data_IF_791024029285
#
_entry.id   IF_791024029285
#
_cell.length_a   1.000
_cell.length_b   1.000
_cell.length_c   1.000
_cell.angle_alpha   90.00
_cell.angle_beta   90.00
_cell.angle_gamma   90.00
#
_symmetry.space_group_name_H-M   'P 1'
#
loop_
_entity.id
_entity.type
_entity.pdbx_description
1 polymer ?
#
# COMPACT_ATOMS: atom_id res chain seq x y z
N UNK A 1 -18.81 -17.29 6.87
CA UNK A 1 -17.69 -18.01 5.29
C UNK A 1 -17.25 -19.11 5.74
N UNK A 2 -17.32 -20.23 7.02
CA UNK A 2 -17.22 -21.68 7.28
C UNK A 2 -15.38 -21.67 7.45
N UNK A 3 -14.79 -20.43 7.06
CA UNK A 3 -13.24 -20.37 7.10
C UNK A 3 -12.92 -19.12 8.23
N UNK A 4 -12.06 -19.53 8.82
CA UNK A 4 -11.30 -17.81 8.82
C UNK A 4 -10.80 -17.00 8.21
N UNK A 5 -11.67 -15.77 8.16
CA UNK A 5 -11.14 -14.82 7.50
C UNK A 5 -10.02 -13.07 7.66
N UNK A 6 -9.40 -13.25 6.65
CA UNK A 6 -7.79 -12.77 6.91
C UNK A 6 -8.40 -11.02 6.39
N UNK A 7 -6.98 -10.82 6.66
CA UNK A 7 -7.16 -8.89 6.65
C UNK A 7 -5.54 -8.25 6.75
N UNK A 8 -5.50 -7.51 5.88
CA UNK A 8 -3.82 -6.42 5.59
C UNK A 8 -4.11 -4.97 5.94
N UNK A 9 -3.30 -4.70 7.36
CA UNK A 9 -3.42 -3.19 7.31
C UNK A 9 -2.63 -2.31 7.52
N UNK A 10 -2.08 -1.51 6.54
CA UNK A 10 -1.04 -0.41 7.12
C UNK A 10 -1.41 1.09 7.67
N UNK A 11 -0.91 1.41 8.09
CA UNK A 11 -0.89 2.65 8.99
C UNK A 11 -0.60 4.03 7.99
N UNK A 12 -0.42 3.66 6.71
CA UNK A 12 0.00 4.61 5.63
C UNK A 12 0.99 4.32 5.54
N UNK A 13 1.13 4.71 4.25
CA UNK A 13 2.94 5.81 3.58
C UNK A 13 2.83 5.67 1.65
N UNK A 14 4.15 5.61 1.45
CA UNK A 14 3.97 6.49 -0.07
C UNK A 14 4.07 5.30 -0.78
N UNK A 15 3.74 5.34 -2.35
CA UNK A 15 3.71 3.98 -2.99
C UNK A 15 2.98 2.38 -2.48
N UNK A 16 2.05 2.68 -1.13
CA UNK A 16 1.96 1.33 -0.49
C UNK A 16 0.34 1.37 -1.17
N UNK A 17 0.57 0.03 -2.18
CA UNK A 17 -0.32 -0.91 -2.79
C UNK A 17 -0.07 -1.90 -2.70
N UNK A 18 0.63 -2.86 -1.61
CA UNK A 18 0.46 -3.82 -0.75
C UNK A 18 -0.73 -4.44 -0.80
N UNK A 19 -1.50 -4.00 -0.52
CA UNK A 19 -2.96 -4.52 -0.18
C UNK A 19 -3.59 -5.39 -1.49
N UNK A 20 -3.19 -4.81 -2.39
CA UNK A 20 -3.93 -4.45 -4.03
C UNK A 20 -2.77 -6.07 -4.40
N UNK A 21 -2.14 -6.24 -4.01
CA UNK A 21 -1.19 -7.56 -4.43
C UNK A 21 -1.10 -8.64 -3.57
N UNK A 22 -1.65 -8.54 -1.81
CA UNK A 22 -1.45 -9.28 -0.96
C UNK A 22 -3.04 -10.08 -1.12
N UNK A 23 -4.21 -9.66 -1.79
CA UNK A 23 -5.13 -9.92 -1.94
C UNK A 23 -5.58 -11.03 -2.59
N UNK A 24 -5.08 -11.00 -3.97
CA UNK A 24 -5.31 -12.26 -4.79
C UNK A 24 -4.60 -13.27 -4.91
N UNK A 25 -2.87 -13.30 -4.25
CA UNK A 25 -2.23 -13.93 -3.86
C UNK A 25 -2.75 -15.02 -2.86
N UNK A 26 -3.23 -14.74 -1.42
CA UNK A 26 -4.04 -15.16 -0.40
C UNK A 26 -5.10 -15.64 -0.99
N UNK A 27 -5.78 -15.30 -1.35
CA UNK A 27 -7.22 -15.89 -1.83
C UNK A 27 -6.59 -17.41 -2.75
N UNK A 28 -5.98 -16.64 -3.78
CA UNK A 28 -5.68 -18.09 -4.38
C UNK A 28 -5.25 -19.47 -3.81
N UNK A 29 -4.33 -18.98 -2.63
CA UNK A 29 -3.93 -20.02 -1.63
C UNK A 29 -5.79 -20.50 -1.00
N UNK A 30 -6.71 -19.95 -1.50
CA UNK A 30 -7.73 -20.22 -1.06
C UNK A 30 -8.40 -19.73 0.28
N UNK A 31 -7.85 -18.62 0.87
CA UNK A 31 -8.01 -18.27 2.35
C UNK A 31 -8.77 -16.59 1.76
N UNK A 32 -9.81 -16.54 2.69
CA UNK A 32 -10.81 -15.85 2.52
C UNK A 32 -10.15 -14.20 2.46
N UNK A 33 -10.21 -13.36 1.71
CA UNK A 33 -9.70 -12.04 2.40
C UNK A 33 -10.53 -11.02 2.10
N UNK A 34 -11.28 -10.27 3.03
CA UNK A 34 -12.35 -9.43 3.18
C UNK A 34 -11.69 -8.12 4.03
N UNK A 35 -11.97 -7.29 3.25
CA UNK A 35 -11.23 -6.02 3.77
C UNK A 35 -12.13 -4.72 3.52
N UNK A 36 -12.09 -3.83 4.61
CA UNK A 36 -12.47 -2.49 4.41
C UNK A 36 -11.60 -1.83 4.64
N UNK A 37 -11.20 -0.62 3.07
CA UNK A 37 -10.03 0.38 2.84
C UNK A 37 -10.33 1.63 3.29
N UNK A 38 -9.12 2.36 3.18
CA UNK A 38 -9.67 4.01 3.40
C UNK A 38 -8.86 4.84 1.78
N UNK A 39 -9.07 6.18 1.71
CA UNK A 39 -9.14 6.96 0.92
C UNK A 39 -7.80 7.50 1.16
N UNK A 40 -7.02 8.09 0.64
CA UNK A 40 -5.73 8.98 0.76
C UNK A 40 -6.16 9.97 1.20
N UNK A 41 -5.38 11.11 2.08
CA UNK A 41 -5.28 12.25 2.58
C UNK A 41 -3.69 12.85 3.10
N UNK A 42 -3.66 14.17 2.74
CA UNK A 42 -1.74 14.22 2.42
C UNK A 42 -1.11 13.53 1.71
N UNK A 43 0.37 13.56 2.16
CA UNK A 43 0.99 12.58 1.50
C UNK A 43 0.52 11.48 0.91
N UNK A 44 -0.17 10.80 1.42
CA UNK A 44 0.03 9.51 1.86
C UNK A 44 -1.94 9.21 0.97
N UNK A 45 -0.99 7.94 0.23
CA UNK A 45 -2.31 7.40 -1.22
C UNK A 45 -3.16 6.66 -0.38
N UNK A 46 -4.26 6.79 -1.05
CA UNK A 46 -5.72 5.69 -0.45
C UNK A 46 -6.03 4.38 -1.17
N UNK A 47 -5.59 2.95 -0.68
CA UNK A 47 -5.89 1.96 -1.65
C UNK A 47 -6.79 2.25 -2.80
N UNK A 48 -8.34 2.61 -1.83
CA UNK A 48 -9.30 2.87 -2.69
C UNK A 48 -9.30 4.13 -4.00
N UNK A 49 -8.76 5.07 -3.63
CA UNK A 49 -8.36 5.77 -4.97
C UNK A 49 -7.48 5.23 -5.77
N UNK A 50 -6.39 3.98 -5.51
CA UNK A 50 -5.88 3.36 -6.22
C UNK A 50 -7.02 2.73 -7.31
N UNK A 51 -8.20 1.93 -6.78
CA UNK A 51 -8.83 1.11 -7.12
C UNK A 51 -9.76 1.78 -8.03
N UNK A 52 -10.18 2.85 -7.75
CA UNK A 52 -11.05 4.18 -8.68
C UNK A 52 -9.93 4.40 -9.66
N UNK A 53 -9.09 3.92 -10.02
CA UNK A 53 -8.28 4.35 -11.17
C UNK A 53 -9.20 3.38 -12.56
N UNK A 54 -9.62 2.05 -11.87
CA UNK A 54 -9.53 1.31 -13.16
C UNK A 54 -11.12 1.34 -13.26
N UNK A 55 -11.46 1.64 -14.18
CA UNK A 55 -13.17 2.20 -15.22
C UNK A 55 -14.09 0.96 -14.47
N UNK A 56 -14.97 1.52 -14.13
CA UNK A 56 -15.96 0.75 -13.50
C UNK A 56 -16.03 0.07 -11.73
N UNK A 57 -14.59 -0.21 -11.42
CA UNK A 57 -14.61 -0.44 -10.35
C UNK A 57 -15.53 0.33 -9.53
N UNK A 58 -16.57 -0.88 -8.48
CA UNK A 58 -17.22 -0.17 -7.27
C UNK A 58 -16.86 -0.38 -6.25
N UNK A 59 -16.01 0.76 -5.27
CA UNK A 59 -15.52 0.36 -3.74
C UNK A 59 -17.07 0.15 -2.80
N UNK A 60 -18.24 0.42 -3.48
CA UNK A 60 -19.47 0.48 -2.37
C UNK A 60 -20.16 -1.00 -2.68
N UNK A 61 -20.14 -2.00 -1.58
CA UNK A 61 -20.53 -2.86 -1.90
C UNK A 61 -21.73 -2.69 -0.56
N UNK A 62 -23.36 -3.40 -0.31
CA UNK A 62 -23.76 -3.75 0.39
C UNK A 62 -22.77 -4.99 1.52
N UNK A 63 -23.47 -5.18 2.70
CA UNK A 63 -22.47 -6.33 3.45
C UNK A 63 -23.00 -7.56 3.09
N UNK A 64 -24.48 -7.58 2.72
CA UNK A 64 -24.09 -8.70 2.32
C UNK A 64 -23.41 -9.24 1.05
N UNK A 65 -23.82 -8.17 -0.07
CA UNK A 65 -23.12 -8.53 -1.46
C UNK A 65 -21.41 -8.68 -1.35
N UNK A 66 -21.09 -7.74 -0.12
CA UNK A 66 -19.63 -7.80 0.31
C UNK A 66 -19.37 -9.49 1.00
N UNK A 67 -20.01 -9.99 2.01
CA UNK A 67 -20.20 -11.41 2.35
C UNK A 67 -20.11 -12.83 1.11
N UNK A 68 -21.23 -12.27 -0.13
CA UNK A 68 -21.61 -12.94 -0.89
C UNK A 68 -20.31 -13.30 -1.67
N UNK A 69 -19.65 -12.07 -1.91
CA UNK A 69 -18.23 -11.90 -3.04
C UNK A 69 -17.23 -12.56 -2.21
N UNK A 70 -17.42 -12.41 -1.12
CA UNK A 70 -15.68 -13.04 -0.30
C UNK A 70 -16.08 -14.63 -0.22
N UNK A 71 -16.79 -15.13 -0.39
CA UNK A 71 -17.69 -16.26 -0.30
C UNK A 71 -17.29 -16.90 -1.82
N UNK A 72 -17.76 -16.73 -2.70
CA UNK A 72 -17.82 -16.96 -4.49
C UNK A 72 -16.16 -16.45 -5.08
N UNK A 73 -15.64 -14.96 -4.78
CA UNK A 73 -14.30 -14.56 -5.63
C UNK A 73 -13.09 -15.76 -4.30
N UNK A 74 -13.35 -15.18 -3.14
CA UNK A 74 -12.51 -15.13 -1.98
C UNK A 74 -11.70 -14.18 -1.79
N UNK A 75 -12.09 -12.71 -2.19
CA UNK A 75 -11.73 -11.40 -2.09
C UNK A 75 -12.70 -10.15 -2.50
N UNK A 76 -12.56 -10.06 -1.67
CA UNK A 76 -13.26 -8.24 -1.77
C UNK A 76 -12.56 -7.03 -0.97
N UNK A 77 -12.38 -6.01 -1.62
CA UNK A 77 -11.86 -4.92 -0.76
C UNK A 77 -12.88 -3.77 -1.07
N UNK A 78 -13.57 -2.92 -0.34
CA UNK A 78 -14.58 -2.09 -0.23
C UNK A 78 -14.37 -0.99 0.95
N UNK A 79 -14.97 0.38 0.60
CA UNK A 79 -15.32 1.69 1.33
C UNK A 79 -15.18 0.91 2.91
N UNK A 80 -15.52 1.90 3.66
CA UNK A 80 -16.08 1.14 5.43
C UNK A 80 -17.29 2.20 4.95
N UNK A 81 -18.48 1.61 5.57
CA UNK A 81 -19.81 1.89 5.97
C UNK A 81 -19.61 3.30 6.63
N UNK A 82 -20.85 3.54 6.52
CA UNK A 82 -20.74 5.05 7.51
C UNK A 82 -21.25 4.85 9.22
N UNK A 83 -21.80 3.38 8.92
CA UNK A 83 -21.94 2.53 9.95
C UNK A 83 -20.94 1.99 10.78
N UNK A 84 -19.84 1.88 10.31
CA UNK A 84 -18.50 0.84 10.99
C UNK A 84 -18.03 2.23 11.99
N UNK A 85 -17.73 2.09 12.92
CA UNK A 85 -17.05 2.72 14.19
C UNK A 85 -17.18 4.04 14.18
N UNK A 86 -18.60 4.52 14.12
CA UNK A 86 -18.83 6.01 14.03
C UNK A 86 -18.51 7.17 15.27
N UNK A 87 -17.90 6.59 16.50
CA UNK A 87 -17.26 7.67 17.06
C UNK A 87 -15.88 7.29 16.91
N UNK A 88 -15.10 6.71 15.98
CA UNK A 88 -14.07 6.55 15.51
C UNK A 88 -13.72 7.53 13.93
N UNK A 89 -14.65 7.65 13.51
CA UNK A 89 -15.23 8.88 12.41
C UNK A 89 -14.61 10.15 12.89
N UNK A 90 -15.90 10.11 13.90
CA UNK A 90 -15.59 11.61 14.86
C UNK A 90 -15.14 11.92 15.24
N UNK A 91 -13.93 11.19 16.37
CA UNK A 91 -12.68 11.27 16.88
C UNK A 91 -11.44 11.27 15.87
N UNK A 92 -11.46 11.10 14.66
CA UNK A 92 -10.67 10.87 13.87
C UNK A 92 -10.76 12.44 12.98
N UNK A 93 -11.73 12.90 12.58
CA UNK A 93 -12.36 14.09 12.23
C UNK A 93 -11.60 15.16 12.89
N UNK A 94 -11.75 15.09 14.70
CA UNK A 94 -11.33 16.22 15.29
C UNK A 94 -9.48 15.94 15.29
N UNK A 95 -9.27 14.91 15.63
CA UNK A 95 -7.79 14.76 15.29
C UNK A 95 -6.88 15.22 14.42
N UNK A 96 -7.44 15.13 12.96
CA UNK A 96 -6.41 15.92 12.00
C UNK A 96 -6.55 17.38 11.53
N UNK A 97 -7.48 17.91 12.56
CA UNK A 97 -7.88 19.83 13.18
C UNK A 97 -7.35 20.01 14.10
N UNK A 98 -6.54 19.13 14.62
CA UNK A 98 -6.14 19.58 16.83
C UNK A 98 -5.02 19.13 16.67
N UNK A 99 -3.71 18.56 15.54
CA UNK A 99 -2.81 18.42 16.06
C UNK A 99 -2.43 17.21 16.77
N UNK A 100 -3.24 16.07 17.01
CA UNK A 100 -3.52 15.06 17.57
C UNK A 100 -3.50 13.43 16.81
N UNK A 101 -3.40 13.90 15.62
CA UNK A 101 -3.20 12.51 14.94
C UNK A 101 -2.09 11.21 15.41
N UNK A 102 -1.17 12.19 15.59
CA UNK A 102 0.48 11.06 16.20
C UNK A 102 1.07 10.70 17.71
N UNK A 103 -0.71 10.48 17.88
CA UNK A 103 -1.12 9.82 19.45
C UNK A 103 -1.03 8.20 19.34
N UNK A 104 -0.18 7.92 20.00
CA UNK A 104 0.31 6.11 19.64
C UNK A 104 -1.13 5.59 20.01
N UNK A 105 -1.67 6.07 21.62
CA UNK A 105 -2.82 5.25 21.99
C UNK A 105 -4.22 5.30 20.82
N UNK A 106 -4.24 6.85 19.99
CA UNK A 106 -5.08 7.00 19.14
C UNK A 106 -4.96 6.54 17.74
N UNK A 107 -3.70 6.11 17.60
CA UNK A 107 -3.63 5.63 16.58
C UNK A 107 -3.87 3.70 16.33
N UNK A 108 -3.19 3.37 17.70
CA UNK A 108 -3.26 2.04 17.32
C UNK A 108 -5.22 1.77 18.11
N UNK A 109 -5.63 2.16 18.73
CA UNK A 109 -7.75 2.32 18.93
C UNK A 109 -8.07 2.09 17.46
N UNK A 110 -7.87 3.66 16.95
CA UNK A 110 -8.32 3.60 15.78
C UNK A 110 -8.32 2.78 14.62
N UNK A 111 -7.45 2.51 14.53
CA UNK A 111 -6.65 1.61 13.24
C UNK A 111 -7.69 0.08 13.94
N UNK A 112 -7.08 -0.79 14.66
CA UNK A 112 -7.75 -1.52 15.89
C UNK A 112 -9.43 -2.34 15.52
N UNK A 113 -9.61 -0.70 16.36
CA UNK A 113 -11.53 -0.68 16.41
C UNK A 113 -12.07 -0.70 14.84
N UNK A 114 -11.91 -0.55 13.56
CA UNK A 114 -11.65 -0.71 12.39
C UNK A 114 -12.09 -1.82 12.03
N UNK A 115 -10.33 -2.79 11.82
CA UNK A 115 -10.33 -4.08 12.01
C UNK A 115 -10.80 -5.26 12.42
N UNK A 116 -11.16 -4.98 14.04
CA UNK A 116 -11.98 -5.73 14.70
C UNK A 116 -13.32 -5.38 14.52
N UNK A 117 -13.87 -4.27 14.07
CA UNK A 117 -15.33 -4.50 13.80
C UNK A 117 -15.67 -5.03 12.09
N UNK A 118 -14.82 -5.09 11.25
CA UNK A 118 -14.53 -5.35 10.08
C UNK A 118 -14.46 -7.34 9.94
N UNK A 119 -14.45 -7.93 11.27
CA UNK A 119 -14.40 -9.17 11.62
C UNK A 119 -13.32 -10.61 11.60
N UNK A 120 -12.68 -10.04 10.44
CA UNK A 120 -11.52 -10.07 10.25
C UNK A 120 -11.00 -11.04 11.68
N UNK A 121 -10.40 -12.46 11.63
CA UNK A 121 -10.09 -13.07 12.86
C UNK A 121 -8.67 -13.02 12.53
N UNK A 122 -7.70 -13.07 11.59
CA UNK A 122 -6.49 -13.15 12.01
C UNK A 122 -5.95 -11.77 11.06
N UNK A 123 -5.17 -10.91 11.59
CA UNK A 123 -4.85 -9.68 10.80
C UNK A 123 -3.49 -9.60 10.68
N UNK A 124 -2.78 -9.34 9.73
CA UNK A 124 -1.38 -8.08 9.25
C UNK A 124 -1.17 -7.07 9.20
N UNK A 125 -0.95 -6.50 10.47
CA UNK A 125 -0.71 -4.80 10.48
C UNK A 125 1.10 -4.61 9.41
N UNK A 126 0.69 -3.72 8.54
CA UNK A 126 1.99 -3.16 8.42
C UNK A 126 2.50 -1.61 8.92
N UNK A 127 3.35 -1.58 9.65
CA UNK A 127 3.55 -0.63 10.75
C UNK A 127 4.99 0.17 9.66
N UNK A 128 4.42 1.20 8.98
CA UNK A 128 5.48 1.96 8.48
C UNK A 128 6.64 3.10 9.68
N UNK A 129 7.98 2.81 8.89
CA UNK A 129 8.72 2.91 9.76
C UNK A 129 9.75 4.04 8.64
N UNK A 130 9.81 5.24 9.34
CA UNK A 130 10.97 6.47 8.46
C UNK A 130 10.16 7.57 8.05
N UNK A 131 11.09 8.30 7.12
CA UNK A 131 10.48 9.54 6.48
C UNK A 131 8.88 9.38 6.25
N UNK A 132 8.54 8.40 5.18
CA UNK A 132 7.11 9.07 4.87
C UNK A 132 6.26 8.14 5.89
N UNK A 133 6.65 7.85 6.87
CA UNK A 133 5.83 6.99 8.21
C UNK A 133 5.04 8.20 8.78
N UNK A 134 4.37 7.19 9.91
CA UNK A 134 3.76 7.97 10.86
C UNK A 134 4.83 8.06 11.93
N UNK A 135 5.83 6.77 12.43
CA UNK A 135 6.72 6.57 13.45
C UNK A 135 7.89 6.67 12.33
N UNK A 136 8.35 7.89 13.00
CA UNK A 136 9.81 8.12 12.69
C UNK A 136 10.94 7.29 13.09
N UNK A 137 10.45 6.86 14.47
CA UNK A 137 11.80 5.76 14.90
C UNK A 137 10.80 4.29 15.01
N UNK A 138 12.15 3.10 14.92
CA UNK A 138 11.87 1.90 15.25
C UNK A 138 11.19 1.73 16.32
N UNK A 139 11.93 2.28 17.73
CA UNK A 139 11.18 2.01 18.71
C UNK A 139 9.94 2.84 18.81
N UNK A 140 9.43 3.72 18.48
CA UNK A 140 7.90 4.26 18.56
C UNK A 140 7.16 3.40 17.26
N UNK A 141 8.11 2.78 16.44
CA UNK A 141 7.02 1.46 15.72
C UNK A 141 6.67 0.16 16.37
N UNK A 142 7.62 -0.44 17.53
CA UNK A 142 7.40 -1.30 17.84
C UNK A 142 6.71 -0.80 19.10
N UNK A 143 6.41 0.42 20.01
CA UNK A 143 5.40 0.62 20.83
C UNK A 143 4.00 0.52 20.35
N UNK A 144 3.58 1.12 18.82
CA UNK A 144 2.40 1.15 18.21
C UNK A 144 1.87 -0.50 18.05
N UNK A 145 3.09 -1.20 17.69
CA UNK A 145 2.63 -2.61 17.38
C UNK A 145 2.43 -3.06 18.33
N UNK A 146 2.71 -3.54 19.60
CA UNK A 146 3.11 -3.74 21.40
C UNK A 146 1.52 -3.62 21.41
N UNK A 147 1.10 -2.15 21.22
CA UNK A 147 -0.25 -1.99 21.82
C UNK A 147 -1.29 -2.48 20.84
N UNK A 148 -1.32 -2.45 19.82
CA UNK A 148 -2.07 -3.44 18.47
C UNK A 148 -1.97 -4.82 18.60
N UNK A 149 -1.03 -5.40 19.17
CA UNK A 149 -1.32 -6.97 19.52
C UNK A 149 -2.00 -7.05 20.83
N UNK A 150 -1.81 -6.32 21.86
CA UNK A 150 -2.30 -6.26 23.05
C UNK A 150 -3.92 -5.93 22.73
N UNK A 151 -4.28 -5.25 21.92
CA UNK A 151 -5.83 -4.92 21.23
C UNK A 151 -6.40 -6.36 20.87
N UNK A 152 -5.57 -6.97 19.61
CA UNK A 152 -6.37 -7.54 19.31
C UNK A 152 -6.12 -8.71 20.21
N UNK A 153 -5.73 -9.17 20.79
CA UNK A 153 -5.48 -10.37 22.18
C UNK A 153 -6.61 -9.97 22.98
N UNK A 154 -6.91 -8.79 23.66
CA UNK A 154 -8.19 -8.79 24.04
C UNK A 154 -9.38 -9.20 23.25
N UNK A 155 -9.55 -8.51 22.15
CA UNK A 155 -10.75 -8.82 21.13
C UNK A 155 -10.64 -10.18 20.68
N UNK A 156 -9.83 -11.07 21.28
CA UNK A 156 -9.62 -12.42 20.33
C UNK A 156 -9.62 -12.76 19.05
N UNK A 157 -8.31 -11.59 18.50
CA UNK A 157 -8.12 -11.89 17.37
C UNK A 157 -5.85 -12.23 17.20
N UNK A 158 -5.99 -12.84 16.11
CA UNK A 158 -4.61 -13.18 15.67
C UNK A 158 -4.16 -12.07 15.25
N UNK A 159 -2.69 -11.62 15.51
CA UNK A 159 -2.20 -9.90 15.31
C UNK A 159 -0.72 -10.37 14.96
N UNK A 160 -0.34 -9.73 13.77
CA UNK A 160 1.25 -9.74 13.41
C UNK A 160 1.47 -8.52 13.17
N UNK A 161 2.43 -7.61 13.74
CA UNK A 161 2.67 -7.01 13.03
C UNK A 161 4.26 -6.26 12.34
N UNK A 162 4.62 -6.32 11.15
CA UNK A 162 5.48 -6.18 10.20
C UNK A 162 5.96 -4.38 10.95
N UNK A 163 7.37 -4.16 10.79
CA UNK A 163 7.77 -2.65 11.25
C UNK A 163 8.88 -2.88 9.57
N UNK A 164 8.31 -2.03 9.06
CA UNK A 164 8.70 -1.68 7.31
C UNK A 164 9.29 -0.86 6.96
N UNK A 165 10.07 -0.38 5.99
CA UNK A 165 10.84 0.71 5.61
C UNK A 165 10.16 1.86 5.03
N UNK A 166 9.91 3.31 5.14
CA UNK A 166 9.46 4.24 4.28
C UNK A 166 10.20 5.18 4.50
N UNK A 167 11.21 5.25 4.40
CA UNK A 167 12.21 6.38 4.42
C UNK A 167 11.98 7.01 2.93
N UNK A 168 12.05 5.75 1.75
CA UNK A 168 12.03 5.73 0.49
C UNK A 168 10.74 5.34 0.26
N UNK A 169 9.80 5.40 -0.94
CA UNK A 169 8.66 4.75 -1.58
C UNK A 169 8.61 3.48 -1.89
N UNK A 170 7.39 2.80 -1.13
CA UNK A 170 7.71 1.48 -1.52
C UNK A 170 7.41 0.85 -3.10
N UNK A 171 7.83 0.13 -3.88
CA UNK A 171 8.24 0.34 -4.82
C UNK A 171 8.66 0.94 -6.06
N UNK A 172 8.41 1.29 -7.07
CA UNK A 172 8.38 2.01 -8.16
C UNK A 172 7.50 3.40 -8.66
N UNK A 173 6.24 2.88 -8.41
CA UNK A 173 5.46 3.72 -8.44
C UNK A 173 4.22 4.01 -7.36
N UNK A 174 4.04 6.27 -7.31
CA UNK A 174 3.56 6.60 -6.49
C UNK A 174 2.37 7.58 -7.02
N UNK A 175 0.97 6.96 -7.48
CA UNK A 175 0.18 7.35 -7.55
C UNK A 175 -1.13 6.43 -7.61
N UNK A 176 -1.91 6.65 -8.78
CA UNK A 176 -3.33 5.50 -8.62
C UNK A 176 -3.01 4.80 -9.45
N UNK A 177 -3.56 4.99 -10.97
CA UNK A 177 -3.14 4.12 -12.03
C UNK A 177 -1.67 3.39 -11.71
N UNK A 178 -0.63 3.52 -12.09
CA UNK A 178 0.71 3.69 -11.53
C UNK A 178 0.62 2.79 -11.10
N UNK A 179 -0.08 2.88 -9.40
CA UNK A 179 0.14 1.70 -8.46
C UNK A 179 -0.54 0.64 -8.98
N UNK A 180 -1.88 0.72 -9.23
CA UNK A 180 -2.24 -0.96 -10.07
C UNK A 180 -1.53 -1.58 -10.92
N UNK A 181 -0.89 -0.94 -11.48
CA UNK A 181 -0.01 -1.21 -13.34
C UNK A 181 1.05 -2.37 -12.16
N UNK A 182 1.56 -1.71 -11.26
CA UNK A 182 2.80 -2.35 -10.30
C UNK A 182 2.30 -3.24 -9.63
N UNK A 183 0.95 -2.86 -8.94
CA UNK A 183 0.57 -4.30 -8.37
C UNK A 183 -0.06 -5.62 -8.79
N UNK A 184 -0.55 -5.02 -10.16
CA UNK A 184 -0.71 -6.33 -11.32
C UNK A 184 0.54 -7.06 -11.56
N UNK A 185 1.88 -6.59 -12.02
CA UNK A 185 2.74 -6.66 -12.58
C UNK A 185 3.74 -7.53 -11.15
N UNK A 186 2.83 -7.36 -10.12
CA UNK A 186 3.93 -8.00 -8.77
C UNK A 186 3.42 -9.23 -8.76
N UNK A 187 2.11 -9.29 -8.81
CA UNK A 187 1.50 -10.66 -9.00
C UNK A 187 1.36 -11.88 -10.20
N UNK A 188 1.94 -10.62 -11.26
CA UNK A 188 2.57 -12.05 -12.27
C UNK A 188 3.70 -12.14 -12.34
N UNK A 189 4.51 -11.60 -10.82
CA UNK A 189 5.79 -12.14 -10.62
C UNK A 189 6.87 -11.02 -11.17
N UNK A 190 6.42 -10.23 -11.46
CA UNK A 190 7.64 -8.87 -12.65
C UNK A 190 7.57 -7.87 -11.74
N UNK A 191 6.99 -7.66 -10.71
CA UNK A 191 7.06 -6.71 -9.67
C UNK A 191 8.58 -6.17 -9.54
N UNK A 192 8.65 -4.81 -8.84
CA UNK A 192 10.04 -4.41 -7.47
C UNK A 192 10.27 -5.53 -6.80
N UNK A 193 11.73 -5.71 -6.41
CA UNK A 193 12.28 -6.35 -5.46
C UNK A 193 12.24 -6.15 -4.15
N UNK A 194 11.83 -4.87 -3.78
CA UNK A 194 11.64 -4.40 -2.08
C UNK A 194 10.10 -4.63 -1.99
N UNK A 195 9.21 -4.29 -3.00
CA UNK A 195 7.23 -4.63 -3.29
C UNK A 195 7.11 -5.93 -2.85
N UNK A 196 7.53 -6.66 -3.96
CA UNK A 196 7.72 -8.30 -3.86
C UNK A 196 7.86 -8.77 -2.65
N UNK A 197 8.99 -8.54 -2.07
CA UNK A 197 9.50 -9.65 -0.64
C UNK A 197 8.53 -8.85 0.33
N UNK A 198 8.33 -7.78 0.45
CA UNK A 198 7.35 -7.37 1.41
C UNK A 198 5.10 -7.72 1.24
N UNK A 199 5.32 -8.13 -0.24
CA UNK A 199 3.70 -9.01 -0.55
C UNK A 199 3.98 -10.55 -0.19
N UNK A 200 4.71 -10.81 -0.42
CA UNK A 200 5.26 -12.13 -0.02
C UNK A 200 5.52 -12.79 1.37
N UNK A 201 5.97 -12.19 2.06
CA UNK A 201 6.07 -12.15 3.23
C UNK A 201 4.74 -12.29 4.39
N UNK A 202 4.13 -10.74 3.92
CA UNK A 202 2.61 -10.27 4.87
C UNK A 202 1.79 -11.51 4.00
N UNK A 203 1.89 -12.11 2.36
CA UNK A 203 0.83 -13.61 2.16
C UNK A 203 1.42 -14.28 3.04
N UNK A 204 2.75 -15.20 3.46
CA UNK A 204 3.30 -15.74 4.34
C UNK A 204 2.31 -16.14 5.43
N UNK A 205 2.41 -15.00 6.11
CA UNK A 205 2.05 -14.52 7.67
C UNK A 205 1.09 -14.65 7.53
N UNK A 206 -0.22 -13.88 6.59
CA UNK A 206 -1.47 -14.30 6.28
C UNK A 206 -1.94 -15.92 6.18
N UNK A 207 -1.42 -16.57 5.63
CA UNK A 207 -1.26 -17.62 5.37
C UNK A 207 -1.09 -19.03 6.61
N UNK A 208 -0.35 -18.67 7.27
CA UNK A 208 0.05 -19.15 8.56
C UNK A 208 -0.67 -18.74 9.66
N UNK A 209 -1.60 -17.59 9.42
CA UNK A 209 -2.57 -17.25 10.71
C UNK A 209 -3.67 -17.56 9.78
N UNK A 210 -4.11 -18.27 9.25
CA UNK A 210 -5.13 -19.11 8.28
C UNK A 210 -5.48 -20.13 9.38
N UNK A 211 -6.60 -20.78 8.97
CA UNK A 211 -6.93 -21.95 9.03
C UNK A 211 -6.42 -23.56 8.27
N UNK A 212 -5.38 -23.06 8.05
CA UNK A 212 -4.88 -24.24 7.17
C UNK A 212 -3.74 -24.93 7.65
N UNK A 213 -3.19 -24.72 8.62
CA UNK A 213 -2.02 -25.44 9.67
C UNK A 213 -1.12 -25.75 9.06
N UNK A 214 -0.82 -24.46 8.85
CA UNK A 214 0.88 -24.66 8.34
C UNK A 214 1.14 -23.44 8.68
N UNK A 215 3.21 -23.07 8.89
CA UNK A 215 3.74 -22.47 9.48
C UNK A 215 4.24 -21.27 7.82
N UNK A 216 4.95 -20.18 8.54
CA UNK A 216 5.00 -19.22 7.53
C UNK A 216 5.81 -19.72 5.81
N UNK A 217 6.67 -20.54 6.30
CA UNK A 217 8.18 -20.87 5.47
C UNK A 217 7.02 -21.68 4.37
N UNK A 218 5.88 -22.72 4.62
CA UNK A 218 4.84 -23.01 3.71
C UNK A 218 3.61 -22.51 3.28
N UNK A 219 3.80 -21.22 3.95
CA UNK A 219 2.54 -19.87 3.66
C UNK A 219 3.51 -19.09 2.83
N UNK A 220 4.66 -18.92 2.79
CA UNK A 220 5.56 -18.51 1.31
C UNK A 220 5.65 -19.53 0.26
N UNK A 221 6.10 -20.56 0.29
CA UNK A 221 6.11 -21.15 -0.85
C UNK A 221 4.85 -21.37 -1.60
N UNK A 222 3.31 -21.84 -0.98
CA UNK A 222 2.02 -21.18 -1.24
C UNK A 222 1.91 -20.06 -2.23
N UNK A 223 2.35 -18.46 -1.55
CA UNK A 223 2.19 -17.29 -1.80
C UNK A 223 3.19 -17.15 -3.20
N UNK A 224 4.32 -17.94 -3.40
CA UNK A 224 5.44 -18.29 -4.86
C UNK A 224 4.90 -18.80 -5.55
N UNK A 225 4.11 -20.07 -5.23
CA UNK A 225 3.48 -20.72 -6.31
C UNK A 225 2.66 -20.40 -6.57
N UNK A 226 1.42 -19.54 -6.20
CA UNK A 226 0.81 -18.84 -6.69
C UNK A 226 0.61 -17.66 -7.74
N UNK A 227 2.07 -17.05 -7.39
CA UNK A 227 2.57 -16.44 -8.31
C UNK A 227 3.22 -16.80 -9.60
N UNK A 228 4.09 -17.60 -9.44
CA UNK A 228 4.50 -18.46 -10.47
C UNK A 228 3.75 -19.12 -11.56
N UNK A 229 1.98 -19.81 -10.98
CA UNK A 229 1.46 -20.37 -11.81
C UNK A 229 0.13 -19.88 -12.43
N UNK A 230 0.34 -18.36 -12.06
CA UNK A 230 -0.75 -17.50 -12.48
C UNK A 230 -1.91 -17.72 -12.02
N UNK A 231 -2.36 -18.50 -10.86
CA UNK A 231 -3.42 -18.59 -9.74
C UNK A 231 -4.03 -17.45 -9.59
N UNK A 232 -2.68 -16.80 -8.69
CA UNK A 232 -3.07 -14.83 -8.06
C UNK A 232 -3.71 -14.08 -8.80
N UNK A 233 -3.13 -14.09 -10.36
CA UNK A 233 -3.69 -13.23 -11.63
C UNK A 233 -4.89 -13.52 -12.01
N UNK A 234 -5.28 -14.93 -12.32
CA UNK A 234 -6.44 -15.32 -12.07
C UNK A 234 -7.95 -14.85 -11.17
N UNK A 235 -7.36 -14.85 -10.05
CA UNK A 235 -7.73 -13.87 -8.90
C UNK A 235 -8.02 -12.27 -8.46
N UNK A 236 -7.03 -12.42 -9.19
CA UNK A 236 -6.96 -10.91 -9.36
C UNK A 236 -8.02 -10.14 -10.04
N UNK A 237 -8.24 -10.97 -11.38
CA UNK A 237 -8.96 -10.47 -12.70
C UNK A 237 -10.32 -10.68 -12.19
N UNK A 238 -10.59 -11.80 -11.49
CA UNK A 238 -11.76 -12.26 -11.07
C UNK A 238 -12.77 -11.04 -9.85
N UNK A 239 -11.64 -11.15 -9.46
CA UNK A 239 -11.54 -9.68 -8.35
C UNK A 239 -12.33 -8.43 -9.11
N UNK A 240 -11.65 -7.97 -9.77
CA UNK A 240 -12.14 -7.03 -10.12
C UNK A 240 -13.12 -6.93 -11.50
N UNK A 241 -13.61 -7.72 -12.17
CA UNK A 241 -14.85 -8.31 -12.90
C UNK A 241 -15.66 -7.97 -11.43
N UNK A 242 -15.82 -8.82 -10.44
CA UNK A 242 -16.47 -9.15 -9.42
C UNK A 242 -17.10 -7.61 -9.50
N UNK A 243 -16.48 -6.61 -8.99
CA UNK A 243 -17.01 -5.28 -8.49
C UNK A 243 -17.32 -4.23 -10.02
N UNK A 244 -17.16 -5.18 -10.62
CA UNK A 244 -17.80 -3.98 -11.76
C UNK A 244 -16.65 -3.42 -12.81
N UNK A 245 -15.05 -3.48 -12.53
CA UNK A 245 -14.00 -3.11 -13.21
C UNK A 245 -13.70 -3.87 -14.32
N UNK A 246 -12.66 -3.38 -15.11
CA UNK A 246 -12.02 -4.02 -16.47
C UNK A 246 -10.76 -4.54 -15.91
N UNK A 247 -10.08 -5.79 -15.74
CA UNK A 247 -8.76 -5.73 -15.21
C UNK A 247 -7.60 -5.64 -16.00
N UNK A 248 -7.68 -5.19 -17.95
CA UNK A 248 -7.28 -4.92 -18.57
C UNK A 248 -6.08 -3.56 -17.99
N UNK A 249 -4.85 -3.59 -18.39
CA UNK A 249 -3.77 -2.39 -17.71
C UNK A 249 -4.32 -1.67 -19.11
N UNK A 250 -4.13 -1.92 -19.81
CA UNK A 250 -4.90 -0.72 -21.43
C UNK A 250 -5.60 0.07 -21.28
N UNK A 251 -6.52 -0.46 -20.08
CA UNK A 251 -7.95 0.88 -20.09
C UNK A 251 -7.56 1.55 -18.81
N UNK A 252 -6.67 1.08 -17.76
CA UNK A 252 -6.04 2.58 -17.13
C UNK A 252 -5.74 3.61 -17.53
N UNK A 253 -6.23 4.87 -17.13
CA UNK A 253 -5.82 6.80 -17.01
C UNK A 253 -4.28 6.62 -17.24
N UNK A 254 -3.67 7.18 -18.63
CA UNK A 254 -2.47 7.99 -18.68
C UNK A 254 -2.03 9.34 -18.61
N UNK A 255 -1.20 9.85 -18.14
CA UNK A 255 -1.39 11.51 -18.28
C UNK A 255 -0.69 11.71 -19.89
N UNK A 256 -0.86 12.85 -19.82
CA UNK A 256 -0.64 13.51 -21.39
C UNK A 256 1.44 13.25 -21.34
N UNK A 257 1.36 13.96 -20.03
CA UNK A 257 3.22 14.23 -20.60
C UNK A 257 3.64 13.23 -19.39
N UNK A 258 5.06 12.76 -19.84
CA UNK A 258 5.43 12.26 -19.42
C UNK A 258 7.08 12.20 -19.46
N UNK A 259 7.78 12.96 -18.36
CA UNK A 259 9.03 13.80 -18.44
C UNK A 259 10.01 13.06 -17.50
N UNK A 260 10.88 12.70 -17.82
CA UNK A 260 12.67 12.22 -17.18
C UNK A 260 13.04 13.26 -16.24
N UNK A 261 13.00 13.26 -15.27
CA UNK A 261 14.11 13.32 -14.03
C UNK A 261 15.54 12.42 -14.92
N UNK A 262 16.41 13.15 -15.16
CA UNK A 262 17.56 13.00 -15.08
C UNK A 262 18.48 13.09 -13.76
N UNK A 263 19.58 12.29 -13.13
CA UNK A 263 20.62 12.76 -13.07
C UNK A 263 21.79 13.58 -13.10
N UNK A 264 21.85 14.35 -12.48
CA UNK A 264 22.36 15.69 -12.78
C UNK A 264 24.15 15.45 -12.23
N UNK A 265 24.33 14.69 -11.65
CA UNK A 265 25.78 13.92 -11.21
C UNK A 265 26.41 12.23 -11.12
N UNK A 266 27.17 11.98 -11.71
CA UNK A 266 27.28 10.17 -10.98
C UNK A 266 27.55 9.96 -9.40
N UNK A 267 26.89 8.68 -9.68
CA UNK A 267 27.45 8.33 -8.39
C UNK A 267 26.77 7.07 -7.63
N UNK A 268 26.29 7.24 -5.89
CA UNK A 268 25.16 6.58 -5.36
C UNK A 268 23.69 7.18 -5.18
N UNK A 269 22.28 7.01 -5.01
CA UNK A 269 21.44 7.35 -4.51
C UNK A 269 21.39 7.08 -3.28
N UNK A 270 22.09 7.92 -2.46
CA UNK A 270 21.83 7.82 -0.59
C UNK A 270 20.91 8.04 -0.43
N UNK A 271 20.38 9.08 -0.87
CA UNK A 271 18.85 9.27 -0.22
C UNK A 271 17.96 9.06 -1.24
N UNK A 272 16.69 8.91 -1.12
CA UNK A 272 15.16 9.05 -1.66
C UNK A 272 14.08 9.35 -0.69
N UNK A 273 13.46 10.71 -0.45
CA UNK A 273 12.78 10.71 0.86
C UNK A 273 11.47 10.67 -0.02
N UNK A 274 10.67 9.48 0.36
CA UNK A 274 9.63 9.39 0.43
C UNK A 274 7.89 10.64 0.70
N UNK A 275 8.06 11.58 2.07
CA UNK A 275 7.26 12.53 1.72
C UNK A 275 7.67 13.33 0.91
N UNK A 276 8.83 13.57 0.28
CA UNK A 276 8.65 14.78 -0.26
C UNK A 276 8.32 13.97 -2.13
N UNK A 277 8.35 12.44 -2.37
CA UNK A 277 7.70 12.27 -3.40
C UNK A 277 6.19 11.97 -3.34
N UNK A 278 5.77 12.13 -2.65
CA UNK A 278 4.38 11.69 -1.58
C UNK A 278 4.08 13.15 -2.06
N UNK A 279 4.60 14.17 -1.52
CA UNK A 279 4.42 15.65 -2.00
C UNK A 279 3.78 16.09 -3.37
N UNK A 280 5.10 15.65 -3.94
CA UNK A 280 5.47 15.95 -5.86
C UNK A 280 4.42 15.11 -6.32
N UNK A 281 3.78 14.11 -5.99
CA UNK A 281 2.62 13.10 -6.43
C UNK A 281 1.59 14.05 -6.26
N UNK A 282 1.37 14.43 -4.69
CA UNK A 282 -0.12 15.46 -4.60
C UNK A 282 -0.06 16.34 -5.26
N UNK A 283 0.97 17.77 -5.80
CA UNK A 283 0.73 18.75 -5.96
C UNK A 283 0.57 19.10 -7.97
N UNK A 284 0.90 16.85 -8.30
CA UNK A 284 0.78 16.71 -9.33
C UNK A 284 -0.99 16.63 -9.64
N UNK A 285 -1.62 16.22 -8.50
CA UNK A 285 -2.81 16.25 -8.76
C UNK A 285 -3.69 14.49 -8.09
N UNK A 286 -2.30 13.71 -7.85
CA UNK A 286 -2.45 12.20 -7.83
C UNK A 286 -3.35 12.40 -5.84
N UNK A 287 -3.63 13.05 -5.42
CA UNK A 287 -3.82 12.96 -3.70
C UNK A 287 -4.95 14.29 -3.63
N UNK A 288 -5.25 14.30 -2.72
CA UNK A 288 -6.50 14.99 -1.85
C UNK A 288 -5.94 16.03 -1.13
N UNK A 289 -5.56 17.51 -0.89
CA UNK A 289 -5.01 18.11 -0.01
C UNK A 289 -6.41 18.83 0.84
N UNK A 290 -6.98 18.51 0.55
CA UNK A 290 -8.30 18.94 0.80
C UNK A 290 -9.69 17.30 0.76
N UNK A 291 -10.51 17.41 1.73
CA UNK A 291 -11.64 16.49 1.56
C UNK A 291 -12.38 16.76 0.79
N UNK A 292 -12.95 16.34 -0.80
CA UNK A 292 -13.51 16.57 -1.36
C UNK A 292 -12.85 16.64 -2.96
N UNK A 293 -11.36 17.13 -2.70
CA UNK A 293 -11.06 17.43 -3.92
C UNK A 293 -10.98 15.94 -5.22
N UNK A 294 -10.83 16.41 -6.08
CA UNK A 294 -11.07 15.78 -7.51
C UNK A 294 -9.45 15.87 -7.57
N UNK A 295 -9.20 13.75 -7.75
CA UNK A 295 -8.04 13.55 -7.99
C UNK A 295 -8.16 13.06 -9.37
N UNK A 296 -6.48 13.24 -10.20
CA UNK A 296 -6.66 13.09 -11.49
C UNK A 296 -5.51 11.63 -11.27
N UNK A 297 -6.58 10.27 -11.84
CA UNK A 297 -6.25 8.87 -11.18
C UNK A 297 -4.88 8.49 -12.31
N UNK A 298 -4.22 9.65 -13.00
CA UNK A 298 -3.32 9.33 -14.51
C UNK A 298 -2.13 10.00 -13.93
N UNK A 299 -1.72 10.57 -13.07
CA UNK A 299 -0.74 11.28 -12.88
C UNK A 299 0.01 11.04 -11.76
N UNK A 300 1.09 10.89 -11.61
CA UNK A 300 2.53 10.47 -10.10
C UNK A 300 3.71 10.67 -10.66
N UNK A 301 4.42 9.51 -9.63
CA UNK A 301 5.86 9.53 -10.05
C UNK A 301 6.24 8.40 -10.03
N UNK A 302 7.08 7.66 -11.34
CA UNK A 302 7.88 6.38 -11.11
C UNK A 302 9.43 6.44 -10.82
N UNK A 303 9.24 6.10 -9.72
CA UNK A 303 10.80 6.16 -9.38
C UNK A 303 12.09 4.97 -9.65
N UNK A 304 12.64 5.39 -10.74
CA UNK A 304 13.00 4.55 -11.43
C UNK A 304 14.75 3.73 -10.90
N UNK A 305 15.22 4.78 -9.94
CA UNK A 305 16.47 4.63 -9.12
C UNK A 305 16.25 4.95 -7.81
N UNK A 306 16.90 3.71 -6.88
CA UNK A 306 15.88 3.70 -5.63
C UNK A 306 17.60 3.59 -4.97
N UNK A 307 17.18 4.21 -3.37
CA UNK A 307 18.35 3.62 -3.03
C UNK A 307 19.43 2.63 -2.73
N UNK A 308 20.42 3.12 -3.01
CA UNK A 308 21.84 2.38 -3.25
C UNK A 308 22.14 1.76 -4.49
N UNK A 309 21.24 2.24 -5.49
CA UNK A 309 21.26 2.13 -7.24
C UNK A 309 22.77 2.96 -7.48
N UNK A 310 23.55 2.69 -8.10
CA UNK A 310 24.66 2.98 -9.03
C UNK A 310 23.95 4.16 -9.93
N UNK A 311 24.07 5.69 -10.52
CA UNK A 311 23.50 6.35 -11.32
C UNK A 311 25.13 7.03 -12.28
N UNK A 312 25.04 6.84 -13.48
CA UNK A 312 25.62 8.25 -14.17
C UNK A 312 25.12 9.30 -14.69
N UNK A 313 25.89 10.55 -14.32
CA UNK A 313 25.71 11.42 -14.53
C UNK A 313 24.62 11.47 -16.28
N UNK A 314 23.02 12.09 -16.28
CA UNK A 314 22.34 11.55 -17.42
C UNK A 314 21.41 10.35 -17.69
N UNK A 315 21.64 9.71 -16.82
CA UNK A 315 20.62 8.48 -16.12
C UNK A 315 19.58 9.18 -15.93
N UNK A 316 18.56 8.04 -15.82
CA UNK A 316 16.88 8.79 -15.46
C UNK A 316 16.82 8.31 -13.99
N UNK A 317 16.78 8.92 -13.49
CA UNK A 317 16.35 9.38 -11.70
C UNK A 317 14.75 8.21 -11.76
N UNK A 318 13.77 9.13 -12.18
CA UNK A 318 11.97 9.35 -12.54
C UNK A 318 11.62 9.93 -13.52
N UNK A 319 10.72 8.76 -13.52
CA UNK A 319 8.96 9.76 -14.35
C UNK A 319 8.49 10.62 -13.87
N UNK A 320 8.30 11.78 -14.47
CA UNK A 320 6.97 12.72 -13.92
C UNK A 320 6.05 12.58 -14.87
N UNK A 321 4.47 11.89 -14.42
CA UNK A 321 3.62 11.90 -14.81
C UNK A 321 2.51 13.05 -14.67
N UNK A 322 2.33 13.90 -15.95
CA UNK A 322 1.44 15.22 -15.77
C UNK A 322 0.76 15.53 -16.34
N UNK A 323 -0.22 16.30 -16.36
CA UNK A 323 -1.57 16.98 -17.33
C UNK A 323 -0.58 17.62 -18.52
N UNK A 324 0.03 18.59 -18.25
CA UNK A 324 1.01 19.54 -19.07
C UNK A 324 2.29 19.43 -19.08
N UNK A 325 2.91 20.25 -19.55
CA UNK A 325 4.51 20.27 -20.08
C UNK A 325 4.59 21.49 -18.41
N UNK A 326 4.34 22.13 -18.54
CA UNK A 326 4.55 23.02 -16.99
C UNK A 326 4.89 22.40 -15.67
N UNK A 327 3.42 21.61 -15.58
CA UNK A 327 3.00 20.69 -14.34
C UNK A 327 4.49 19.63 -14.53
N UNK A 328 4.81 19.15 -15.42
CA UNK A 328 5.94 18.41 -15.52
C UNK A 328 7.21 19.18 -15.16
N UNK A 329 7.55 19.94 -15.80
CA UNK A 329 8.68 20.29 -15.43
C UNK A 329 8.68 21.36 -14.12
N UNK A 330 7.63 21.36 -13.17
CA UNK A 330 7.43 21.90 -11.58
C UNK A 330 7.81 20.49 -11.24
N UNK A 331 7.28 19.61 -11.98
CA UNK A 331 7.68 17.91 -10.73
C UNK A 331 8.81 17.60 -10.81
N UNK A 332 9.66 17.63 -12.01
CA UNK A 332 10.78 17.28 -11.91
C UNK A 332 11.63 18.52 -10.74
N UNK A 333 11.74 19.79 -10.50
CA UNK A 333 12.04 20.38 -9.53
C UNK A 333 11.91 20.02 -8.33
N UNK A 334 11.05 19.37 -8.36
CA UNK A 334 10.46 18.82 -6.59
C UNK A 334 10.66 17.19 -6.68
N UNK A 335 10.74 16.54 -7.19
CA UNK A 335 11.34 15.07 -7.29
C UNK A 335 12.73 15.32 -6.81
N UNK A 336 13.07 15.91 -7.82
CA UNK A 336 15.09 16.01 -7.61
C UNK A 336 15.31 16.79 -6.42
N UNK A 337 14.56 17.11 -5.42
CA UNK A 337 15.22 17.61 -4.18
C UNK A 337 14.91 16.60 -3.62
N UNK A 338 14.03 15.76 -3.58
CA UNK A 338 14.15 14.17 -2.75
C UNK A 338 15.11 13.05 -3.53
N UNK A 339 15.97 13.36 -3.97
CA UNK A 339 17.15 12.86 -4.42
C UNK A 339 18.53 13.16 -3.57
N UNK A 340 19.15 12.57 -3.28
CA UNK A 340 20.65 12.68 -2.66
C UNK A 340 21.61 11.65 -3.49
N UNK A 341 22.56 12.49 -4.21
CA UNK A 341 23.36 11.56 -4.92
C UNK A 341 24.70 11.69 -3.97
N UNK A 342 25.74 10.77 -3.80
CA UNK A 342 26.80 10.36 -3.10
C UNK A 342 28.21 9.47 -3.59
N UNK A 343 29.25 9.82 -3.43
CA UNK A 343 30.41 8.78 -3.92
C UNK A 343 30.64 7.32 -3.51
N UNK A 344 29.84 7.10 -2.34
CA UNK A 344 29.94 5.89 -1.57
C UNK A 344 28.20 5.59 -1.08
N UNK A 345 28.61 4.01 -1.81
CA UNK A 345 26.91 3.37 -0.94
C UNK A 345 26.32 3.77 0.25
N UNK A 346 25.45 3.64 0.26
CA UNK A 346 24.62 4.13 1.33
C UNK A 346 24.44 2.61 2.35
N UNK A 347 24.53 2.45 3.45
CA UNK A 347 24.00 1.26 4.15
C UNK A 347 22.95 0.33 3.32
N UNK A 348 22.96 -0.81 3.20
CA UNK A 348 21.86 -1.76 2.81
C UNK A 348 20.54 -1.19 4.38
N UNK A 349 19.63 -1.14 3.89
CA UNK A 349 18.52 -1.03 4.72
C UNK A 349 17.31 -2.54 4.09
N UNK A 350 16.81 -3.46 4.84
CA UNK A 350 15.94 -4.03 4.12
C UNK A 350 14.72 -3.73 4.37
N UNK A 351 13.88 -4.04 3.29
CA UNK A 351 12.09 -3.62 3.47
C UNK A 351 11.50 -3.96 4.72
N UNK A 352 11.77 -5.15 5.39
CA UNK A 352 11.44 -5.72 6.69
C UNK A 352 12.08 -5.29 7.48
N UNK A 353 11.64 -4.58 8.75
CA UNK A 353 13.65 -4.25 9.90
C UNK A 353 12.85 -5.17 10.89
N UNK A 354 11.24 -5.42 11.18
CA UNK A 354 11.25 -6.15 12.00
C UNK A 354 10.02 -6.72 12.12
N UNK A 355 9.73 -7.81 13.30
CA UNK A 355 8.45 -8.54 13.06
C UNK A 355 7.94 -8.85 14.89
N UNK A 356 7.11 -8.14 14.90
CA UNK A 356 5.98 -8.34 16.35
C UNK A 356 5.46 -9.27 16.76
N UNK A 357 5.04 -10.47 17.04
CA UNK A 357 4.17 -11.15 17.04
C UNK A 357 3.55 -11.69 18.47
#
# INVERSE_FOLDING_TARGET
>A
LGRKVVDKHSTGGVGDKTTIAVGPIVAACGVPVGKMSGRGLGHTGGTLDKLESIPGFSVDLSVDAFVEQVRDVGLAIIGQTDDLVPADKQLYGLRDVTATVDIVPLIASSIMSKKIAGGAAAIVLDVKVGDGAFMKSLEDARVLAEAMLELGRHAGREVVCLLTDMDQPLGAAVGNALEIVEARATVCGEGPPDFTELVLDACARLLALADLGIDAAEGRRRADAAVADGSALAVYERWIRAQGGDPDPGVLPRAAVVQELRAPVAGYVTWLGAIDVGHAALHLGAGRAAKGDEIDHAVGVVCRAKRGDRVAEGDVLAEIHARSDDEAETGVAEVLLAYAIGDVPPPECPILLDVVA
#
